data_IF_664948065859
#
_entry.id   IF_664948065859
#
_cell.length_a   1.000
_cell.length_b   1.000
_cell.length_c   1.000
_cell.angle_alpha   90.00
_cell.angle_beta   90.00
_cell.angle_gamma   90.00
#
_symmetry.space_group_name_H-M   'P 1'
#
loop_
_entity.id
_entity.type
_entity.pdbx_description
1 polymer ?
#
# COMPACT_ATOMS: atom_id res chain seq x y z
N UNK A 1 4.87 6.54 5.43
CA UNK A 1 4.46 7.63 7.13
C UNK A 1 3.41 7.96 7.42
N UNK A 2 3.06 7.98 9.09
CA UNK A 2 2.19 8.40 9.01
C UNK A 2 2.89 10.12 9.58
N UNK A 3 2.03 11.36 9.27
CA UNK A 3 2.58 12.60 9.87
C UNK A 3 1.37 13.10 10.16
N UNK A 4 1.50 13.85 11.27
CA UNK A 4 0.41 14.04 12.02
C UNK A 4 0.63 16.13 11.32
N UNK A 5 -0.10 16.51 10.58
CA UNK A 5 -0.08 17.88 10.19
C UNK A 5 -1.21 18.67 10.94
N UNK A 6 -1.01 19.90 11.01
CA UNK A 6 -2.31 20.40 12.14
C UNK A 6 -2.66 21.08 11.00
N UNK A 7 -4.23 20.97 10.66
CA UNK A 7 -5.00 20.80 9.79
C UNK A 7 -6.84 20.86 10.17
N UNK A 8 -7.06 22.30 10.32
CA UNK A 8 -8.48 22.46 11.47
C UNK A 8 -9.47 21.86 10.76
N UNK A 9 -9.64 21.61 9.02
CA UNK A 9 -10.50 20.74 8.93
C UNK A 9 -10.44 19.01 9.34
N UNK A 10 -9.42 18.14 9.11
CA UNK A 10 -9.11 17.01 10.11
C UNK A 10 -9.41 16.71 10.90
N UNK A 11 -8.97 17.59 11.81
CA UNK A 11 -9.26 17.57 13.40
C UNK A 11 -10.45 17.86 13.53
N UNK A 12 -11.22 18.49 13.07
CA UNK A 12 -12.29 18.97 13.52
C UNK A 12 -13.25 17.39 13.44
N UNK A 13 -13.07 16.75 11.97
CA UNK A 13 -13.95 15.31 11.83
C UNK A 13 -13.25 14.69 12.85
N UNK A 14 -11.74 14.25 13.08
CA UNK A 14 -11.11 13.41 13.92
C UNK A 14 -11.98 14.01 15.69
N UNK A 15 -11.88 15.30 15.98
CA UNK A 15 -12.84 15.33 17.71
C UNK A 15 -14.46 15.06 17.26
N UNK A 16 -14.79 15.40 16.15
CA UNK A 16 -16.52 15.04 16.40
C UNK A 16 -16.71 13.45 16.05
N UNK A 17 -15.72 12.64 15.51
CA UNK A 17 -15.75 11.23 15.21
C UNK A 17 -15.33 10.84 16.76
N UNK A 18 -14.52 10.99 17.42
CA UNK A 18 -14.01 10.42 18.49
C UNK A 18 -15.09 11.13 20.10
N UNK A 19 -15.98 11.99 19.43
CA UNK A 19 -17.24 12.46 20.65
C UNK A 19 -18.19 11.40 20.54
N UNK A 20 -18.24 11.40 19.31
CA UNK A 20 -20.20 10.07 18.26
C UNK A 20 -19.50 9.41 19.42
N UNK A 21 -18.31 8.24 19.14
CA UNK A 21 -17.92 6.73 19.85
C UNK A 21 -18.23 7.23 21.45
N UNK A 22 -17.69 8.04 21.80
CA UNK A 22 -17.92 8.21 23.51
C UNK A 22 -19.19 8.24 23.69
N UNK A 23 -20.25 9.05 22.60
CA UNK A 23 -21.49 8.67 23.52
C UNK A 23 -22.69 7.62 23.12
N UNK A 24 -22.22 7.19 21.94
CA UNK A 24 -22.78 6.23 21.27
C UNK A 24 -21.25 4.80 21.29
N UNK A 25 -21.44 3.70 21.86
CA UNK A 25 -20.65 2.72 21.68
C UNK A 25 -20.91 2.05 21.00
N UNK A 26 -22.03 2.08 19.84
CA UNK A 26 -22.37 0.69 19.53
C UNK A 26 -22.47 1.14 17.98
N UNK A 27 -23.36 2.35 17.37
CA UNK A 27 -23.71 2.73 16.25
C UNK A 27 -23.19 3.87 15.67
N UNK A 28 -22.06 4.24 15.91
CA UNK A 28 -21.13 4.84 14.74
C UNK A 28 -20.81 4.52 13.54
N UNK A 29 -20.53 2.49 13.68
CA UNK A 29 -19.58 1.97 12.47
C UNK A 29 -20.61 1.31 11.96
N UNK A 30 -21.41 1.63 11.09
CA UNK A 30 -22.17 0.05 10.21
C UNK A 30 -21.36 -0.11 9.10
N UNK A 31 -20.16 -1.00 8.96
CA UNK A 31 -19.45 -1.97 7.74
C UNK A 31 -20.41 -2.49 7.24
N UNK A 32 -20.35 -2.87 5.64
CA UNK A 32 -21.26 -3.23 4.69
C UNK A 32 -20.89 -4.59 5.43
N UNK A 33 -19.36 -5.18 5.87
CA UNK A 33 -19.14 -6.39 5.92
C UNK A 33 -19.13 -6.62 7.25
N UNK A 34 -19.41 -7.63 8.27
CA UNK A 34 -18.94 -8.03 9.56
C UNK A 34 -17.75 -8.82 9.79
N UNK A 35 -17.10 -8.60 10.98
CA UNK A 35 -15.90 -9.21 11.24
C UNK A 35 -15.49 -10.99 10.61
N UNK A 36 -16.51 -11.66 10.97
CA UNK A 36 -16.66 -13.12 10.72
C UNK A 36 -17.04 -13.47 9.31
N UNK A 37 -17.98 -12.42 8.78
CA UNK A 37 -17.53 -12.62 6.83
C UNK A 37 -16.38 -12.46 6.48
N UNK A 38 -15.68 -11.43 6.88
CA UNK A 38 -14.20 -10.86 6.58
C UNK A 38 -12.77 -11.92 6.81
N UNK A 39 -13.21 -12.46 7.87
CA UNK A 39 -12.30 -13.21 8.33
C UNK A 39 -12.66 -14.84 7.63
N UNK A 40 -13.87 -15.48 7.18
CA UNK A 40 -13.87 -16.00 6.64
C UNK A 40 -13.49 -15.77 4.61
N UNK A 41 -13.41 -14.72 4.33
CA UNK A 41 -12.93 -14.19 2.82
C UNK A 41 -11.60 -14.41 2.91
N UNK A 42 -10.94 -13.74 4.27
CA UNK A 42 -9.63 -13.57 4.08
C UNK A 42 -8.80 -15.01 3.89
N UNK A 43 -9.74 -16.49 4.77
CA UNK A 43 -9.01 -17.70 4.68
C UNK A 43 -9.27 -18.09 3.51
N UNK A 44 -9.82 -17.34 2.93
CA UNK A 44 -10.34 -18.20 1.37
C UNK A 44 -9.61 -17.61 0.96
N UNK A 45 -9.44 -16.15 0.39
CA UNK A 45 -8.48 -15.74 -0.15
C UNK A 45 -7.05 -16.46 -0.11
N UNK A 46 -6.57 -16.28 0.87
CA UNK A 46 -5.19 -17.13 1.39
C UNK A 46 -4.99 -18.64 0.58
N UNK A 47 -5.85 -18.85 0.28
CA UNK A 47 -5.74 -20.58 -0.21
C UNK A 47 -5.20 -20.82 -1.82
N UNK A 48 -5.22 -19.16 -2.16
CA UNK A 48 -5.26 -18.94 -3.93
C UNK A 48 -3.41 -18.66 -3.30
N UNK A 49 -2.48 -19.26 -4.91
CA UNK A 49 -1.57 -19.20 -4.86
C UNK A 49 -1.28 -18.42 -6.59
N UNK A 50 -1.94 -17.21 -6.87
CA UNK A 50 -1.49 -16.75 -7.79
C UNK A 50 -0.09 -16.81 -8.63
N UNK A 51 -0.13 -17.49 -10.05
CA UNK A 51 1.00 -16.94 -11.00
C UNK A 51 1.68 -16.39 -11.59
N UNK A 52 2.51 -15.57 -11.53
CA UNK A 52 2.83 -14.48 -12.45
C UNK A 52 3.56 -15.28 -13.84
N UNK A 53 2.45 -14.61 -14.90
CA UNK A 53 2.44 -14.88 -16.65
C UNK A 53 3.94 -13.86 -16.96
N UNK A 54 4.39 -14.17 -18.07
CA UNK A 54 5.27 -13.50 -18.81
C UNK A 54 4.73 -12.10 -18.80
N UNK A 55 3.88 -11.57 -19.22
CA UNK A 55 3.37 -10.04 -19.13
C UNK A 55 3.41 -9.27 -17.78
N UNK A 56 3.21 -10.47 -16.68
CA UNK A 56 3.36 -9.68 -15.47
C UNK A 56 5.17 -9.41 -15.41
N UNK A 57 5.80 -10.64 -15.97
CA UNK A 57 7.16 -10.62 -15.46
C UNK A 57 7.63 -8.96 -16.23
N UNK A 58 7.08 -8.82 -17.59
CA UNK A 58 7.41 -7.54 -18.29
C UNK A 58 7.63 -6.26 -17.64
N UNK A 59 6.94 -6.19 -17.26
CA UNK A 59 5.79 -5.29 -16.29
C UNK A 59 7.00 -4.78 -14.75
N UNK A 60 7.07 -6.59 -14.20
CA UNK A 60 8.17 -6.34 -12.93
C UNK A 60 9.10 -5.71 -13.27
N UNK A 61 10.00 -6.19 -14.30
CA UNK A 61 11.55 -5.80 -14.35
C UNK A 61 11.04 -4.03 -15.10
N UNK A 62 10.04 -3.44 -15.28
CA UNK A 62 10.08 -2.24 -15.85
C UNK A 62 9.96 -1.37 -14.54
N UNK A 63 8.96 -2.05 -14.02
CA UNK A 63 8.82 -1.20 -12.59
C UNK A 63 10.24 -1.09 -11.67
N UNK A 64 10.81 -2.31 -11.63
CA UNK A 64 12.37 -2.40 -10.52
C UNK A 64 13.36 -1.49 -11.74
N UNK A 65 13.39 -1.52 -12.83
CA UNK A 65 14.48 -0.75 -13.40
C UNK A 65 13.89 0.85 -12.90
N UNK A 66 12.86 1.44 -13.04
CA UNK A 66 12.12 2.87 -12.71
C UNK A 66 12.79 3.08 -11.40
N UNK A 67 12.49 2.29 -9.96
CA UNK A 67 12.62 2.46 -8.83
C UNK A 67 14.01 2.68 -8.90
N UNK A 68 14.83 2.01 -9.12
CA UNK A 68 16.39 2.03 -8.97
C UNK A 68 16.76 3.58 -10.31
N UNK A 69 16.45 3.64 -10.94
CA UNK A 69 16.59 5.42 -11.95
C UNK A 69 16.06 6.17 -10.71
N UNK A 70 15.00 6.27 -9.87
CA UNK A 70 14.70 7.35 -8.93
C UNK A 70 15.99 7.43 -7.82
N UNK A 71 16.29 6.26 -7.89
CA UNK A 71 17.35 6.42 -6.26
C UNK A 71 18.81 7.16 -6.70
N UNK A 72 19.00 6.81 -7.93
CA UNK A 72 20.46 7.32 -8.93
C UNK A 72 20.51 8.69 -8.71
N UNK A 73 19.55 9.27 -9.26
CA UNK A 73 19.07 10.49 -9.62
C UNK A 73 19.15 11.60 -8.84
N UNK A 74 19.25 11.17 -7.47
CA UNK A 74 19.52 12.19 -6.31
C UNK A 74 17.86 12.86 -5.80
N UNK A 75 17.30 12.69 -6.56
CA UNK A 75 15.85 13.57 -6.39
C UNK A 75 15.24 13.10 -5.53
N UNK A 76 15.30 11.54 -5.04
CA UNK A 76 15.41 10.67 -3.58
C UNK A 76 16.29 11.05 -3.04
N UNK A 77 16.67 11.98 -1.91
CA UNK A 77 17.45 11.89 -0.46
C UNK A 77 16.66 10.83 0.21
N UNK A 78 16.01 9.70 -0.39
CA UNK A 78 15.26 8.54 0.45
C UNK A 78 16.38 8.14 1.51
N UNK A 79 15.86 8.04 2.38
CA UNK A 79 16.49 7.64 3.79
C UNK A 79 17.25 6.15 3.90
N UNK A 80 16.75 5.36 2.70
CA UNK A 80 17.11 4.20 2.40
C UNK A 80 17.35 3.75 1.12
N UNK A 81 18.63 3.22 0.90
CA UNK A 81 19.14 2.79 -1.05
C UNK A 81 17.75 1.96 -1.35
N UNK A 82 17.22 1.45 -2.75
CA UNK A 82 16.92 0.54 -3.48
C UNK A 82 17.34 -0.55 -3.21
N UNK A 83 17.05 -1.78 -3.19
CA UNK A 83 18.02 -3.04 -3.31
C UNK A 83 17.17 -3.75 -4.00
N UNK A 84 17.67 -5.18 -4.23
CA UNK A 84 16.89 -6.33 -5.19
C UNK A 84 15.77 -7.38 -3.75
N UNK A 85 16.07 -6.63 -2.54
CA UNK A 85 14.80 -7.00 -1.54
C UNK A 85 13.49 -5.92 -2.12
N UNK A 86 13.52 -4.86 -2.38
CA UNK A 86 12.44 -4.56 -2.81
C UNK A 86 11.30 -4.88 -4.02
N UNK A 87 12.40 -5.24 -5.12
CA UNK A 87 11.36 -6.16 -5.92
C UNK A 87 10.90 -7.34 -5.88
N UNK A 88 11.67 -8.30 -4.34
CA UNK A 88 10.99 -9.46 -3.78
C UNK A 88 9.79 -8.67 -3.21
N UNK A 89 9.52 -7.49 -2.29
CA UNK A 89 8.40 -6.69 -1.87
C UNK A 89 7.13 -6.41 -2.67
N UNK A 90 7.83 -5.99 -4.20
CA UNK A 90 6.84 -5.51 -4.79
C UNK A 90 6.20 -6.88 -5.39
N UNK A 91 7.05 -8.42 -5.95
CA UNK A 91 6.40 -9.60 -5.93
C UNK A 91 5.03 -9.90 -4.93
N UNK A 92 5.89 -9.97 -3.88
CA UNK A 92 4.98 -10.55 -2.77
C UNK A 92 3.34 -9.52 -2.69
N UNK A 93 3.80 -8.00 -3.16
CA UNK A 93 2.38 -7.51 -2.63
C UNK A 93 1.55 -7.62 -4.18
N UNK A 94 1.89 -7.57 -4.73
CA UNK A 94 1.67 -8.10 -6.48
C UNK A 94 0.50 -9.50 -6.68
N UNK A 95 1.30 -10.47 -5.76
CA UNK A 95 0.97 -11.47 -5.68
C UNK A 95 -0.82 -11.35 -4.28
N UNK A 96 0.05 -10.99 -3.49
CA UNK A 96 -1.00 -10.59 -1.99
C UNK A 96 -2.21 -9.79 -2.98
N UNK A 97 -2.06 -9.14 -3.80
CA UNK A 97 -3.24 -8.31 -4.49
C UNK A 97 -4.18 -8.81 -5.29
N UNK A 98 -3.64 -10.18 -5.85
CA UNK A 98 -4.37 -11.01 -6.89
C UNK A 98 -4.88 -11.93 -5.70
N UNK A 99 -4.65 -12.29 -4.67
CA UNK A 99 -5.47 -13.63 -3.19
C UNK A 99 -6.17 -12.52 -3.34
N UNK A 100 -6.63 -10.95 -3.15
CA UNK A 100 -7.59 -10.50 -2.42
C UNK A 100 -8.62 -10.71 -3.54
N UNK A 101 -8.41 -10.39 -4.98
CA UNK A 101 -9.24 -10.58 -5.79
C UNK A 101 -9.61 -11.86 -6.24
N UNK A 102 -8.99 -13.09 -5.86
CA UNK A 102 -9.74 -14.44 -5.80
C UNK A 102 -8.55 -14.50 -7.61
N UNK A 103 -7.93 -14.42 -7.95
CA UNK A 103 -7.36 -14.23 -9.00
C UNK A 103 -6.25 -15.70 -9.25
N UNK A 104 -5.86 -16.32 -9.84
CA UNK A 104 -5.34 -17.79 -10.25
C UNK A 104 -3.45 -17.06 -10.86
N UNK A 105 -4.21 -15.78 -11.11
CA UNK A 105 -3.07 -15.47 -12.02
C UNK A 105 -2.72 -13.68 -11.84
N UNK A 106 -1.43 -13.23 -11.58
CA UNK A 106 -0.90 -11.89 -11.37
C UNK A 106 -1.02 -11.33 -12.79
N UNK A 107 -1.93 -10.29 -12.55
CA UNK A 107 -2.29 -9.48 -13.92
C UNK A 107 -1.24 -8.01 -13.87
N UNK A 108 -1.48 -7.73 -14.65
CA UNK A 108 -0.35 -6.45 -14.86
C UNK A 108 -0.88 -4.93 -14.24
N UNK A 109 -2.31 -5.03 -13.69
CA UNK A 109 -2.79 -3.82 -12.88
C UNK A 109 -2.72 -3.97 -11.70
N UNK A 110 -2.14 -5.48 -11.24
CA UNK A 110 -2.32 -5.73 -9.35
C UNK A 110 -0.72 -5.09 -9.26
N UNK A 111 0.61 -5.23 -10.22
CA UNK A 111 1.79 -4.97 -10.59
C UNK A 111 1.74 -3.33 -10.24
N UNK A 112 1.28 -3.02 -11.06
CA UNK A 112 1.04 -1.10 -11.24
C UNK A 112 0.69 -0.54 -9.72
N UNK A 113 -0.77 -0.89 -9.37
CA UNK A 113 -0.87 -0.75 -8.08
C UNK A 113 0.13 -1.04 -6.65
N UNK A 114 0.49 -2.16 -6.70
CA UNK A 114 1.57 -2.87 -6.02
C UNK A 114 2.73 -1.65 -5.82
N UNK A 115 3.45 -1.19 -7.45
CA UNK A 115 4.28 -0.59 -7.76
C UNK A 115 3.64 1.29 -6.82
N UNK A 116 3.14 1.75 -7.31
CA UNK A 116 2.60 2.60 -6.37
C UNK A 116 2.81 2.92 -5.17
N UNK A 117 1.56 1.72 -4.51
CA UNK A 117 2.01 1.63 -3.26
C UNK A 117 3.35 2.12 -2.71
N UNK A 118 3.92 0.82 -2.82
CA UNK A 118 5.49 1.08 -2.95
C UNK A 118 6.37 2.26 -3.12
N UNK A 119 5.84 2.78 -3.98
CA UNK A 119 6.31 4.39 -4.28
C UNK A 119 5.70 5.71 -3.10
N UNK A 120 4.55 5.43 -3.11
CA UNK A 120 4.47 6.26 -1.44
C UNK A 120 4.97 6.21 -0.70
N UNK A 121 5.25 4.43 -0.66
CA UNK A 121 5.76 4.23 1.14
C UNK A 121 7.22 4.52 0.86
N UNK A 122 8.20 5.34 -0.21
CA UNK A 122 9.45 5.97 -0.52
C UNK A 122 8.83 7.44 0.21
N UNK A 123 9.65 8.04 1.23
CA UNK A 123 9.26 9.33 1.97
C UNK A 123 10.20 9.99 1.03
N UNK A 124 10.21 11.07 0.51
CA UNK A 124 11.08 12.16 -0.03
C UNK A 124 11.66 13.37 1.36
N UNK A 125 12.70 12.44 1.56
CA UNK A 125 12.92 13.51 2.93
C UNK A 125 13.41 14.68 2.52
N UNK A 126 12.92 15.98 2.20
CA UNK A 126 13.10 17.34 2.67
C UNK A 126 14.40 17.09 3.88
N UNK A 127 15.28 17.39 3.01
CA UNK A 127 16.51 18.56 4.02
C UNK A 127 16.22 19.55 3.79
N UNK A 128 15.57 20.08 4.71
CA UNK A 128 15.02 21.32 5.12
C UNK A 128 17.09 21.48 5.60
N UNK A 129 17.46 22.66 4.67
CA UNK A 129 18.45 23.33 5.06
C UNK A 129 18.19 24.22 6.11
N UNK A 130 19.41 24.18 6.92
CA UNK A 130 18.93 24.78 8.56
C UNK A 130 20.09 26.20 7.79
N UNK A 131 19.07 27.18 7.34
CA UNK A 131 20.41 28.54 7.20
C UNK A 131 20.44 28.68 8.81
#
# INVERSE_FOLDING_TARGET
VVLDECDEGKDTHIAQHILDVHRCKLDVISPIFNTEQLQRYIRYARAFNPVIKEEGKKVLINCYRLLRQADTLGRNRSCYRITVRQLESLIRLSEALARVHLDETVRPRYIREAFKLLKTSIIQGEADEVE
#
